data_IF_455980828517
#
_entry.id   IF_455980828517
#
_cell.length_a   1.000
_cell.length_b   1.000
_cell.length_c   1.000
_cell.angle_alpha   90.00
_cell.angle_beta   90.00
_cell.angle_gamma   90.00
#
_symmetry.space_group_name_H-M   'P 1'
#
loop_
_entity.id
_entity.type
_entity.pdbx_description
1 polymer ?
#
# COMPACT_ATOMS: atom_id res chain seq x y z
N UNK A 1 -45.96 -11.93 -28.58
CA UNK A 1 -45.74 -12.34 -27.14
C UNK A 1 -44.42 -13.13 -26.87
N UNK A 2 -44.25 -14.37 -27.44
CA UNK A 2 -43.10 -15.24 -27.33
C UNK A 2 -41.99 -14.70 -27.09
N UNK A 3 -41.46 -13.64 -28.22
CA UNK A 3 -40.14 -13.19 -28.57
C UNK A 3 -39.82 -12.05 -27.62
N UNK A 4 -41.23 -11.45 -26.94
CA UNK A 4 -40.87 -10.54 -25.67
C UNK A 4 -40.53 -10.98 -24.52
N UNK A 5 -40.73 -12.21 -24.33
CA UNK A 5 -40.67 -13.06 -23.46
C UNK A 5 -39.40 -13.30 -22.93
N UNK A 6 -38.75 -13.97 -24.43
CA UNK A 6 -37.62 -14.39 -24.26
C UNK A 6 -36.55 -13.43 -24.23
N UNK A 7 -36.58 -12.31 -24.40
CA UNK A 7 -35.79 -10.85 -24.54
C UNK A 7 -35.70 -10.47 -23.42
N UNK A 8 -36.81 -10.49 -22.37
CA UNK A 8 -36.80 -10.41 -21.14
C UNK A 8 -35.94 -10.94 -20.29
N UNK A 9 -36.34 -12.51 -20.61
CA UNK A 9 -35.89 -13.56 -19.80
C UNK A 9 -34.05 -13.84 -20.31
N UNK A 10 -33.78 -13.50 -21.15
CA UNK A 10 -32.39 -13.05 -21.74
C UNK A 10 -31.53 -11.80 -20.73
N UNK A 11 -32.43 -10.57 -20.90
CA UNK A 11 -32.10 -9.22 -20.06
C UNK A 11 -32.06 -9.59 -18.72
N UNK A 12 -32.84 -10.23 -18.25
CA UNK A 12 -32.83 -10.59 -16.65
C UNK A 12 -31.74 -11.57 -16.45
N UNK A 13 -31.48 -12.48 -16.78
CA UNK A 13 -30.37 -13.52 -16.80
C UNK A 13 -28.95 -12.83 -16.91
N UNK A 14 -28.48 -12.18 -18.84
CA UNK A 14 -27.95 -10.98 -18.40
C UNK A 14 -27.26 -10.57 -17.41
N UNK A 15 -28.66 -9.69 -16.35
CA UNK A 15 -28.23 -8.78 -15.29
C UNK A 15 -27.59 -9.22 -13.92
N UNK A 16 -28.34 -10.91 -14.38
CA UNK A 16 -28.13 -11.16 -12.69
C UNK A 16 -26.53 -11.88 -13.15
N UNK A 17 -26.39 -12.53 -13.97
CA UNK A 17 -24.32 -12.55 -14.34
C UNK A 17 -23.52 -11.54 -14.38
N UNK A 18 -23.41 -10.23 -14.57
CA UNK A 18 -23.43 -9.20 -14.39
C UNK A 18 -23.26 -8.81 -12.55
N UNK A 19 -24.93 -8.93 -11.67
CA UNK A 19 -24.16 -8.81 -10.95
C UNK A 19 -23.31 -9.89 -9.53
N UNK A 20 -23.41 -10.70 -10.24
CA UNK A 20 -22.54 -12.31 -9.64
C UNK A 20 -20.78 -11.62 -10.14
N UNK A 21 -20.76 -11.49 -11.09
CA UNK A 21 -19.34 -11.15 -11.34
C UNK A 21 -19.05 -9.56 -10.16
N UNK A 22 -19.86 -8.80 -10.13
CA UNK A 22 -19.47 -8.07 -9.34
C UNK A 22 -19.36 -8.47 -8.62
N UNK A 23 -20.16 -9.28 -7.48
CA UNK A 23 -20.15 -9.84 -5.92
C UNK A 23 -18.75 -10.36 -6.16
N UNK A 24 -18.12 -11.49 -6.89
CA UNK A 24 -17.39 -12.19 -6.81
C UNK A 24 -15.89 -11.83 -7.19
N UNK A 25 -16.12 -10.30 -7.93
CA UNK A 25 -14.70 -9.33 -8.01
C UNK A 25 -14.81 -8.78 -7.18
N UNK A 26 -15.45 -8.50 -6.47
CA UNK A 26 -15.22 -7.28 -4.93
C UNK A 26 -15.01 -8.58 -3.75
N UNK A 27 -15.25 -9.76 -3.63
CA UNK A 27 -14.88 -10.66 -2.97
C UNK A 27 -13.30 -11.02 -2.84
N UNK A 28 -13.11 -11.05 -4.45
CA UNK A 28 -11.08 -11.16 -4.66
C UNK A 28 -10.35 -9.95 -4.17
N UNK A 29 -10.94 -9.10 -4.41
CA UNK A 29 -10.45 -7.93 -3.98
C UNK A 29 -10.43 -7.20 -2.23
N UNK A 30 -11.30 -7.79 -1.83
CA UNK A 30 -11.05 -8.21 -0.44
C UNK A 30 -10.56 -9.22 -0.05
N UNK A 31 -10.25 -10.50 -0.68
CA UNK A 31 -9.09 -11.30 -0.39
C UNK A 31 -7.76 -10.48 -0.67
N UNK A 32 -7.77 -10.16 -1.68
CA UNK A 32 -6.08 -9.20 -1.98
C UNK A 32 -6.02 -8.32 -0.95
N UNK A 33 -6.19 -8.09 -0.43
CA UNK A 33 -6.05 -6.92 0.58
C UNK A 33 -5.62 -7.51 1.76
N UNK A 34 -6.03 -9.01 2.29
CA UNK A 34 -5.27 -9.46 3.30
C UNK A 34 -3.46 -9.37 3.10
N UNK A 35 -3.16 -9.61 1.82
CA UNK A 35 -2.26 -9.62 2.08
C UNK A 35 -1.13 -8.15 1.77
N UNK A 36 -1.24 -7.05 1.35
CA UNK A 36 -0.96 -5.85 1.63
C UNK A 36 -0.13 -5.60 2.96
N UNK A 37 0.55 -5.03 2.83
CA UNK A 37 1.81 -5.24 3.95
C UNK A 37 2.66 -6.61 3.98
N UNK A 38 2.13 -6.90 2.97
CA UNK A 38 3.10 -8.37 3.62
C UNK A 38 3.67 -9.38 2.45
N UNK A 39 3.03 -8.93 1.24
CA UNK A 39 3.93 -9.77 -0.10
C UNK A 39 4.88 -8.96 -1.03
N UNK A 40 5.14 -7.67 -0.46
CA UNK A 40 6.46 -6.93 -1.14
C UNK A 40 7.36 -8.33 -1.55
N UNK A 41 8.21 -7.87 -2.79
CA UNK A 41 7.71 -7.16 -3.50
C UNK A 41 6.51 -7.14 -4.12
N UNK A 42 6.25 -8.31 -4.28
CA UNK A 42 4.76 -9.08 -5.08
C UNK A 42 3.95 -7.98 -4.79
N UNK A 43 2.52 -7.81 -6.00
CA UNK A 43 1.15 -7.34 -5.64
C UNK A 43 0.50 -8.38 -4.49
N UNK A 44 -0.68 -7.55 -3.99
CA UNK A 44 -1.32 -8.77 -3.53
C UNK A 44 -2.46 -8.92 -3.72
N UNK A 45 -2.77 -9.62 -4.64
CA UNK A 45 -3.53 -10.12 -5.37
C UNK A 45 -4.38 -11.32 -4.44
N UNK A 46 -5.82 -10.64 -5.23
CA UNK A 46 -7.24 -11.71 -4.12
C UNK A 46 -7.60 -12.89 -5.88
N UNK A 47 -7.80 -14.27 -5.42
CA UNK A 47 -8.70 -14.81 -6.44
C UNK A 47 -9.71 -15.13 -5.96
N UNK A 48 -10.62 -15.82 -6.53
CA UNK A 48 -11.80 -16.77 -6.06
C UNK A 48 -12.48 -17.52 -7.74
N UNK A 49 -12.65 -18.76 -7.19
CA UNK A 49 -13.01 -19.83 -8.49
C UNK A 49 -14.87 -19.87 -8.48
N UNK A 50 -15.45 -19.94 -9.42
CA UNK A 50 -16.75 -20.23 -9.03
C UNK A 50 -17.18 -21.45 -9.89
N UNK A 51 -18.10 -22.20 -9.78
CA UNK A 51 -18.69 -23.10 -10.97
C UNK A 51 -20.06 -23.29 -10.14
N UNK A 52 -20.81 -22.68 -11.38
CA UNK A 52 -22.92 -22.75 -10.87
C UNK A 52 -22.65 -21.90 -10.15
N UNK A 53 -22.56 -20.57 -9.71
CA UNK A 53 -22.61 -19.72 -8.77
C UNK A 53 -22.07 -19.97 -7.36
N UNK A 54 -21.36 -21.35 -7.46
CA UNK A 54 -20.75 -22.08 -5.83
C UNK A 54 -19.04 -21.66 -6.03
N UNK A 55 -18.78 -20.67 -4.62
CA UNK A 55 -17.45 -20.68 -4.27
C UNK A 55 -16.39 -22.12 -4.13
N UNK A 56 -16.24 -22.53 -4.95
CA UNK A 56 -15.60 -23.37 -4.83
C UNK A 56 -13.92 -23.52 -4.22
N UNK A 57 -13.14 -22.28 -5.02
CA UNK A 57 -11.97 -21.96 -4.62
C UNK A 57 -11.82 -20.83 -3.78
N UNK A 58 -11.16 -20.01 -3.35
CA UNK A 58 -10.57 -18.58 -2.74
C UNK A 58 -9.07 -18.29 -2.66
N UNK A 59 -8.08 -17.70 -3.02
CA UNK A 59 -6.78 -17.50 -2.48
C UNK A 59 -6.34 -15.83 -2.65
N UNK A 60 -5.31 -15.72 -1.88
CA UNK A 60 -5.07 -14.15 -2.34
C UNK A 60 -2.92 -14.55 -1.97
N UNK A 61 -2.03 -13.68 -2.57
CA UNK A 61 -1.26 -13.59 -2.31
C UNK A 61 -0.17 -13.90 -1.41
N UNK A 62 0.35 -15.00 -0.95
CA UNK A 62 0.88 -15.15 0.75
C UNK A 62 1.65 -14.49 1.17
N UNK A 63 2.12 -14.16 2.18
CA UNK A 63 3.03 -13.48 2.76
C UNK A 63 4.25 -13.97 2.45
N UNK A 64 5.67 -12.87 1.92
CA UNK A 64 6.30 -13.15 1.16
C UNK A 64 6.30 -13.09 -0.02
N UNK A 65 4.78 -13.31 -0.57
CA UNK A 65 5.18 -12.70 -2.14
C UNK A 65 4.37 -13.95 -2.90
N UNK A 66 4.69 -15.05 -2.03
CA UNK A 66 4.50 -16.68 -2.75
C UNK A 66 3.62 -17.77 -2.09
N UNK A 67 2.87 -18.88 -2.33
CA UNK A 67 2.21 -18.74 -3.44
C UNK A 67 1.08 -17.51 -4.16
N UNK A 68 1.37 -17.29 -5.17
CA UNK A 68 0.44 -16.28 -5.81
C UNK A 68 -1.55 -17.17 -5.52
N UNK A 69 -2.59 -15.76 -5.87
CA UNK A 69 -3.53 -16.08 -5.19
C UNK A 69 -4.19 -16.94 -5.98
N UNK A 70 -4.10 -16.85 -7.62
CA UNK A 70 -4.49 -18.26 -8.59
C UNK A 70 -3.76 -19.58 -8.26
N UNK A 71 -2.94 -19.78 -7.57
CA UNK A 71 -2.51 -20.82 -7.58
C UNK A 71 -3.02 -21.33 -6.37
N UNK A 72 -2.63 -20.43 -4.60
CA UNK A 72 -3.89 -20.84 -3.77
C UNK A 72 -5.64 -21.13 -4.02
N UNK A 73 -6.04 -20.43 -4.68
CA UNK A 73 -7.17 -20.85 -5.40
C UNK A 73 -7.56 -22.15 -5.78
N UNK A 74 -6.91 -22.33 -7.20
CA UNK A 74 -6.99 -23.86 -7.61
C UNK A 74 -6.54 -24.90 -6.68
N UNK A 75 -5.67 -24.75 -5.70
CA UNK A 75 -5.15 -25.70 -5.25
C UNK A 75 -6.46 -25.83 -4.06
N UNK A 76 -7.48 -24.93 -3.91
CA UNK A 76 -8.52 -25.51 -2.99
C UNK A 76 -9.75 -26.50 -3.49
N UNK A 77 -9.58 -25.57 -5.15
CA UNK A 77 -10.55 -25.81 -6.05
C UNK A 77 -10.36 -27.34 -6.63
N UNK A 78 -9.09 -27.59 -6.48
CA UNK A 78 -8.80 -28.93 -6.71
C UNK A 78 -9.41 -29.50 -8.28
N UNK A 79 -10.14 -30.61 -9.00
CA UNK A 79 -10.40 -30.79 -10.30
C UNK A 79 -11.62 -30.28 -10.60
N UNK A 80 -12.48 -29.71 -9.06
CA UNK A 80 -13.78 -29.07 -9.63
C UNK A 80 -13.14 -27.56 -10.22
N UNK A 81 -12.43 -26.85 -10.49
CA UNK A 81 -11.82 -26.23 -11.20
C UNK A 81 -12.29 -25.83 -12.64
N UNK A 82 -12.33 -27.25 -13.46
CA UNK A 82 -12.57 -27.58 -14.76
C UNK A 82 -13.64 -26.60 -15.04
N UNK A 83 -13.93 -26.02 -16.06
CA UNK A 83 -15.10 -25.84 -16.50
C UNK A 83 -15.63 -24.30 -15.58
N UNK A 84 -14.92 -24.04 -14.12
CA UNK A 84 -15.32 -23.09 -13.64
C UNK A 84 -14.71 -21.59 -14.35
N UNK A 85 -15.21 -20.19 -13.62
CA UNK A 85 -15.01 -19.29 -13.69
C UNK A 85 -13.81 -18.92 -12.62
N UNK A 86 -12.40 -18.13 -13.16
CA UNK A 86 -11.48 -17.46 -12.57
C UNK A 86 -11.70 -16.11 -12.06
N UNK A 87 -12.05 -15.41 -10.92
CA UNK A 87 -11.89 -14.01 -10.52
C UNK A 87 -10.59 -13.60 -9.99
N UNK A 88 -10.11 -12.83 -10.88
CA UNK A 88 -9.17 -12.59 -10.31
C UNK A 88 -8.16 -10.84 -10.38
N UNK A 89 -7.94 -10.29 -9.30
CA UNK A 89 -7.56 -8.86 -9.07
C UNK A 89 -6.58 -7.98 -10.02
N UNK A 90 -5.55 -8.56 -10.36
CA UNK A 90 -4.80 -8.27 -11.22
C UNK A 90 -4.75 -9.94 -12.43
N UNK A 91 -3.98 -8.84 -13.90
CA UNK A 91 -3.40 -10.19 -14.61
C UNK A 91 -2.99 -11.32 -14.07
N UNK A 92 -3.21 -12.07 -14.64
CA UNK A 92 -2.04 -13.76 -14.37
C UNK A 92 -0.99 -13.63 -14.81
N UNK A 93 0.50 -14.10 -14.32
CA UNK A 93 1.57 -13.94 -14.94
C UNK A 93 1.89 -14.73 -15.82
N UNK A 94 2.70 -14.31 -16.81
CA UNK A 94 2.71 -14.93 -17.81
C UNK A 94 4.29 -15.23 -18.05
N UNK A 95 5.00 -14.76 -17.15
CA UNK A 95 6.64 -15.02 -17.34
C UNK A 95 7.14 -16.43 -16.09
N UNK A 96 8.78 -16.86 -16.38
CA UNK A 96 8.73 -17.83 -15.72
C UNK A 96 9.68 -17.17 -14.63
N UNK A 97 8.95 -16.89 -13.82
CA UNK A 97 9.82 -16.23 -12.10
C UNK A 97 10.49 -17.21 -11.27
N UNK A 98 10.62 -17.16 -9.71
CA UNK A 98 10.83 -18.30 -9.08
C UNK A 98 9.64 -19.54 -8.79
N UNK A 99 8.53 -19.56 -9.40
CA UNK A 99 7.77 -20.26 -9.90
C UNK A 99 7.02 -20.73 -11.21
N UNK A 100 6.24 -21.49 -12.14
CA UNK A 100 5.91 -21.18 -13.23
C UNK A 100 5.26 -20.28 -13.66
N UNK A 101 4.54 -19.73 -14.41
CA UNK A 101 3.29 -18.85 -14.76
C UNK A 101 1.84 -19.56 -13.96
N UNK A 102 1.30 -18.24 -13.52
CA UNK A 102 0.14 -18.28 -13.19
C UNK A 102 -0.90 -18.78 -14.21
N UNK A 103 -0.57 -18.01 -15.63
CA UNK A 103 -1.75 -19.02 -16.77
C UNK A 103 -1.36 -20.00 -16.91
N UNK A 104 0.12 -20.82 -16.85
CA UNK A 104 -0.33 -21.92 -17.12
C UNK A 104 -0.96 -22.88 -16.29
N UNK A 105 -1.12 -22.56 -14.79
CA UNK A 105 -1.66 -23.24 -14.10
C UNK A 105 -3.51 -23.05 -13.94
N UNK A 106 -3.82 -22.14 -14.30
CA UNK A 106 -5.41 -21.59 -14.85
C UNK A 106 -5.60 -22.62 -16.00
N UNK A 107 -4.45 -22.78 -17.20
CA UNK A 107 -4.82 -23.29 -18.51
C UNK A 107 -5.06 -24.93 -18.06
N UNK A 108 -3.91 -25.10 -16.89
CA UNK A 108 -3.87 -26.79 -16.79
C UNK A 108 -5.01 -27.40 -15.81
N UNK A 109 -5.39 -26.40 -15.07
CA UNK A 109 -7.08 -27.17 -14.41
C UNK A 109 -7.62 -26.66 -15.13
N UNK A 110 -8.26 -26.34 -16.78
CA UNK A 110 -9.13 -26.53 -17.46
C UNK A 110 -10.08 -25.30 -17.42
N UNK A 111 -10.09 -24.09 -16.75
CA UNK A 111 -11.16 -23.19 -16.28
C UNK A 111 -11.23 -22.66 -17.17
N UNK A 112 -12.51 -22.28 -17.66
CA UNK A 112 -13.19 -21.58 -19.03
C UNK A 112 -13.53 -20.77 -19.18
N UNK A 113 -13.32 -19.45 -17.83
CA UNK A 113 -13.87 -17.85 -18.47
C UNK A 113 -12.88 -17.46 -17.14
N UNK A 114 -11.98 -16.67 -17.38
CA UNK A 114 -11.06 -15.51 -16.47
C UNK A 114 -12.03 -14.34 -16.31
N UNK A 115 -12.16 -13.98 -14.93
CA UNK A 115 -12.27 -12.22 -15.11
C UNK A 115 -11.25 -11.60 -14.48
N UNK A 116 -10.76 -10.73 -15.09
CA UNK A 116 -9.53 -9.98 -15.01
C UNK A 116 -9.98 -8.53 -14.36
N UNK A 117 -9.72 -7.97 -13.49
CA UNK A 117 -10.10 -6.96 -12.66
C UNK A 117 -9.26 -5.84 -13.61
N UNK A 118 -7.69 -5.92 -13.57
CA UNK A 118 -7.02 -4.74 -14.53
C UNK A 118 -5.62 -5.43 -15.15
N UNK A 119 -5.22 -4.98 -16.15
CA UNK A 119 -4.31 -5.10 -16.62
C UNK A 119 -2.07 -5.31 -16.23
N UNK A 120 -1.35 -5.92 -16.20
CA UNK A 120 -0.42 -5.47 -15.29
C UNK A 120 0.33 -4.36 -16.17
N UNK A 121 1.17 -3.96 -15.00
CA UNK A 121 1.37 -2.34 -15.95
C UNK A 121 3.08 -3.10 -16.18
N UNK A 122 3.23 -4.27 -15.66
CA UNK A 122 4.67 -4.94 -16.11
C UNK A 122 4.95 -4.87 -17.64
N UNK A 123 5.74 -4.16 -18.24
CA UNK A 123 5.88 -4.43 -19.71
C UNK A 123 6.15 -5.98 -20.33
N UNK A 124 6.95 -6.86 -19.11
CA UNK A 124 7.03 -8.09 -19.38
C UNK A 124 5.59 -9.25 -19.49
N UNK A 125 4.58 -8.68 -18.76
CA UNK A 125 3.79 -9.13 -18.76
C UNK A 125 2.70 -8.57 -18.97
N UNK A 126 2.14 -7.50 -19.14
CA UNK A 126 1.19 -6.57 -19.82
C UNK A 126 0.53 -7.37 -21.15
N UNK A 127 -0.94 -7.69 -20.89
CA UNK A 127 -1.66 -8.44 -21.81
C UNK A 127 -1.18 -9.51 -22.47
N UNK A 128 -0.07 -10.26 -21.82
CA UNK A 128 0.53 -11.29 -22.28
C UNK A 128 -0.25 -12.61 -21.80
N UNK A 129 -0.38 -12.44 -19.99
CA UNK A 129 -1.21 -13.21 -19.68
C UNK A 129 -2.59 -13.66 -20.18
N UNK A 130 -3.33 -12.36 -20.46
CA UNK A 130 -4.46 -12.92 -20.98
C UNK A 130 -4.90 -13.23 -22.47
N UNK A 131 -3.58 -12.79 -23.27
CA UNK A 131 -3.69 -13.38 -24.79
C UNK A 131 -3.42 -14.93 -24.42
N UNK A 132 -2.10 -15.35 -23.92
CA UNK A 132 -1.75 -16.70 -23.47
C UNK A 132 -3.20 -17.93 -23.14
N UNK A 133 -3.85 -17.09 -22.07
CA UNK A 133 -5.02 -17.84 -21.77
C UNK A 133 -6.34 -18.16 -22.95
N UNK A 134 -6.50 -16.58 -23.75
CA UNK A 134 -6.98 -16.88 -24.93
C UNK A 134 -6.98 -17.67 -26.29
N UNK A 135 -5.06 -17.99 -26.03
CA UNK A 135 -4.69 -18.55 -27.16
C UNK A 135 -5.29 -20.20 -26.29
N UNK A 136 -5.39 -20.46 -25.24
CA UNK A 136 -5.63 -21.72 -24.69
C UNK A 136 -7.28 -22.12 -25.10
N UNK A 137 -7.91 -21.10 -25.30
CA UNK A 137 -9.34 -21.39 -25.80
C UNK A 137 -10.69 -20.86 -24.56
N UNK A 138 -9.65 -20.05 -23.38
CA UNK A 138 -10.34 -19.57 -22.41
C UNK A 138 -11.25 -18.25 -22.92
N UNK A 139 -12.45 -17.83 -22.20
CA UNK A 139 -13.00 -16.53 -22.22
C UNK A 139 -12.08 -15.97 -21.20
N UNK A 140 -11.62 -14.73 -21.74
CA UNK A 140 -11.19 -13.26 -21.23
C UNK A 140 -11.94 -12.08 -20.98
N UNK A 141 -12.28 -11.51 -19.76
CA UNK A 141 -12.78 -10.37 -19.95
C UNK A 141 -12.23 -9.89 -18.97
N UNK A 142 -11.73 -8.52 -19.35
CA UNK A 142 -11.40 -7.17 -18.61
C UNK A 142 -11.85 -6.21 -18.08
N UNK A 143 -11.29 -5.45 -17.02
CA UNK A 143 -11.69 -3.93 -16.42
C UNK A 143 -12.65 -4.52 -15.58
N UNK A 144 -13.03 -5.25 -14.92
CA UNK A 144 -14.72 -5.11 -13.96
C UNK A 144 -13.68 -5.01 -12.61
N UNK A 145 -13.96 -3.42 -12.13
CA UNK A 145 -13.84 -2.74 -10.54
C UNK A 145 -12.37 -2.08 -11.32
N UNK A 146 -12.14 -1.72 -12.42
CA UNK A 146 -10.22 -1.82 -12.32
C UNK A 146 -9.94 -0.68 -11.82
N UNK A 147 -10.85 0.26 -11.36
CA UNK A 147 -10.57 1.35 -10.89
C UNK A 147 -10.57 1.13 -9.06
N UNK A 148 -10.59 0.20 -8.75
CA UNK A 148 -10.83 -0.34 -7.28
C UNK A 148 -9.28 -1.12 -6.88
N UNK A 149 -9.01 -1.99 -8.29
CA UNK A 149 -8.46 -3.05 -8.58
C UNK A 149 -6.59 -2.20 -8.50
N UNK A 150 -7.15 -0.94 -9.41
CA UNK A 150 -5.65 0.15 -9.35
C UNK A 150 -5.30 0.80 -8.40
N UNK A 151 -6.61 0.84 -7.48
CA UNK A 151 -5.87 1.74 -6.12
C UNK A 151 -5.10 0.45 -4.97
N UNK A 152 -6.04 -1.10 -4.74
CA UNK A 152 -5.54 -1.70 -4.43
C UNK A 152 -3.53 -1.75 -4.64
N UNK A 153 -3.43 -2.17 -6.13
CA UNK A 153 -2.31 -2.05 -6.50
C UNK A 153 -1.50 -0.92 -6.76
N UNK A 154 -2.06 -0.18 -6.37
CA UNK A 154 -1.15 1.75 -6.78
C UNK A 154 0.53 1.23 -6.22
N UNK A 155 0.35 0.65 -4.87
CA UNK A 155 2.31 0.35 -4.73
C UNK A 155 2.56 -0.62 -5.85
N UNK A 156 2.61 -1.67 -6.55
CA UNK A 156 2.97 -2.23 -7.38
C UNK A 156 3.40 -1.14 -8.62
N UNK A 157 1.85 -0.68 -8.96
CA UNK A 157 2.37 0.33 -10.53
C UNK A 157 2.82 0.89 -10.34
N UNK A 158 3.24 2.27 -9.49
CA UNK A 158 4.02 2.89 -8.93
C UNK A 158 5.75 2.08 -8.81
N UNK A 159 5.84 0.94 -8.33
CA UNK A 159 7.02 0.59 -8.17
C UNK A 159 7.73 0.08 -9.88
N UNK A 160 6.57 -0.47 -10.38
CA UNK A 160 6.92 -0.75 -11.73
C UNK A 160 7.60 0.38 -12.83
N UNK A 161 5.91 1.54 -12.57
CA UNK A 161 6.58 2.59 -13.74
C UNK A 161 7.78 3.86 -13.11
N UNK A 162 7.28 4.29 -11.89
CA UNK A 162 8.05 5.27 -11.65
C UNK A 162 9.59 5.36 -10.78
N UNK A 163 9.51 3.67 -10.03
CA UNK A 163 10.99 3.11 -9.95
C UNK A 163 10.68 3.68 -8.02
N UNK A 164 9.43 3.59 -7.71
CA UNK A 164 9.63 4.50 -6.04
C UNK A 164 8.14 3.65 -5.50
N UNK A 165 8.05 3.82 -4.17
CA UNK A 165 6.85 3.52 -3.64
C UNK A 165 5.67 4.01 -4.07
N UNK A 166 4.53 3.43 -3.67
CA UNK A 166 3.26 4.21 -3.43
C UNK A 166 3.25 5.10 -2.08
N UNK A 167 3.75 6.71 -1.95
CA UNK A 167 3.16 7.07 -0.67
C UNK A 167 2.41 7.63 -0.46
N UNK A 168 2.11 7.30 1.26
CA UNK A 168 1.07 7.20 1.87
C UNK A 168 1.61 8.65 3.03
N UNK A 169 0.85 9.45 3.09
CA UNK A 169 1.66 10.73 4.03
C UNK A 169 -0.11 10.93 5.16
N UNK A 170 0.37 10.29 6.29
CA UNK A 170 -0.15 10.93 7.45
C UNK A 170 -0.40 11.99 8.35
N UNK A 171 -0.87 12.56 8.48
CA UNK A 171 -0.91 13.79 9.34
C UNK A 171 -2.37 13.43 10.79
N UNK A 172 -2.24 13.63 11.98
CA UNK A 172 -3.05 13.88 12.94
C UNK A 172 -3.07 15.12 13.45
N UNK A 173 -3.84 15.73 13.39
CA UNK A 173 -3.73 17.57 13.71
C UNK A 173 -4.82 17.93 14.41
N UNK A 174 -4.89 19.13 15.49
CA UNK A 174 -5.50 19.50 16.06
C UNK A 174 -6.52 20.23 14.84
N UNK A 175 -7.94 20.74 15.33
CA UNK A 175 -8.42 21.79 14.75
C UNK A 175 -8.15 22.72 14.26
N UNK A 176 -6.81 23.45 15.28
CA UNK A 176 -5.82 24.58 14.79
C UNK A 176 -4.71 24.34 14.31
N UNK A 177 -4.56 22.94 12.95
CA UNK A 177 -3.64 22.60 12.52
C UNK A 177 -2.49 22.23 13.31
N UNK A 178 -2.31 21.70 14.59
CA UNK A 178 -1.12 21.33 14.97
C UNK A 178 -0.71 20.49 15.15
N UNK A 179 0.26 19.52 15.55
CA UNK A 179 0.74 18.46 15.84
C UNK A 179 1.61 17.93 17.37
N UNK A 180 1.74 19.06 17.87
CA UNK A 180 2.19 18.88 19.21
C UNK A 180 2.01 20.68 20.38
N UNK A 181 1.91 20.49 21.64
CA UNK A 181 2.06 21.74 22.17
C UNK A 181 3.69 22.52 21.63
N UNK A 182 3.52 23.68 22.96
CA UNK A 182 4.85 24.52 22.63
C UNK A 182 6.25 23.67 22.88
N UNK A 183 6.92 23.37 22.46
CA UNK A 183 8.14 22.78 23.02
C UNK A 183 8.15 21.53 22.25
N UNK A 184 7.58 21.20 21.59
CA UNK A 184 6.92 19.61 21.06
C UNK A 184 6.78 19.02 22.13
N UNK A 185 6.00 19.30 23.42
CA UNK A 185 5.34 18.34 24.52
C UNK A 185 3.96 17.32 23.53
N UNK A 186 4.33 16.10 23.59
CA UNK A 186 3.45 15.29 23.25
C UNK A 186 1.79 15.61 23.44
N UNK A 187 0.62 15.63 22.65
CA UNK A 187 -0.76 16.08 23.05
C UNK A 187 -1.49 15.08 22.59
N UNK A 188 -2.74 14.66 23.12
CA UNK A 188 -3.28 13.42 22.50
C UNK A 188 -4.12 14.51 21.41
N UNK A 189 -3.72 14.05 20.18
CA UNK A 189 -4.55 15.11 19.35
C UNK A 189 -6.17 13.96 18.55
N UNK A 190 -5.62 12.66 18.84
CA UNK A 190 -6.61 11.92 18.02
C UNK A 190 -7.39 10.40 19.31
N UNK A 191 -8.50 10.30 19.11
CA UNK A 191 -9.17 9.16 19.86
C UNK A 191 -8.50 7.80 19.66
N UNK A 192 -9.37 6.87 20.59
CA UNK A 192 -8.58 5.65 20.46
C UNK A 192 -8.93 4.72 19.02
N UNK A 193 -10.52 5.23 18.42
CA UNK A 193 -10.86 4.58 16.96
C UNK A 193 -10.16 4.90 15.80
N UNK A 194 -9.67 6.80 15.76
CA UNK A 194 -8.60 6.67 14.70
C UNK A 194 -6.75 6.11 15.40
N UNK A 195 -6.41 5.85 16.10
CA UNK A 195 -5.17 5.35 16.40
C UNK A 195 -5.55 3.66 16.12
N UNK A 196 -6.67 2.99 16.16
CA UNK A 196 -6.46 1.85 16.00
C UNK A 196 -6.66 1.78 14.02
N UNK A 197 -7.78 2.63 13.71
CA UNK A 197 -7.20 3.05 12.38
C UNK A 197 -6.00 3.36 11.63
N UNK A 198 -4.87 3.86 12.35
CA UNK A 198 -3.46 4.06 11.66
C UNK A 198 -2.79 2.62 12.38
N UNK A 199 -2.96 2.18 13.00
CA UNK A 199 -2.66 1.03 13.03
C UNK A 199 -2.77 0.05 12.40
N UNK A 200 -4.01 -0.32 11.83
CA UNK A 200 -4.52 -0.91 10.30
C UNK A 200 -3.49 -0.17 9.14
N UNK A 201 -3.50 0.93 9.14
CA UNK A 201 -2.81 1.37 8.21
C UNK A 201 -1.21 0.90 8.18
N UNK A 202 -0.83 0.61 9.49
CA UNK A 202 0.67 0.32 9.62
C UNK A 202 0.90 -0.79 8.58
N UNK A 203 -0.13 -1.84 9.68
CA UNK A 203 -0.36 -3.22 9.02
C UNK A 203 -0.46 -3.47 6.86
N UNK A 204 -0.84 -2.50 6.42
CA UNK A 204 -1.20 -2.62 5.53
C UNK A 204 -0.21 -2.04 4.46
N UNK A 205 1.00 -1.58 5.39
CA UNK A 205 2.19 -0.61 4.42
C UNK A 205 3.38 -1.65 4.64
N UNK A 206 4.29 -1.67 3.49
CA UNK A 206 5.50 -2.46 3.64
C UNK A 206 6.59 -1.72 4.37
N UNK A 207 6.71 -0.58 4.62
CA UNK A 207 7.33 0.10 5.02
C UNK A 207 6.96 1.79 5.81
N UNK A 208 7.59 1.67 6.84
CA UNK A 208 6.99 3.26 7.96
C UNK A 208 8.20 4.15 8.03
N UNK A 209 8.02 5.48 7.42
CA UNK A 209 9.41 6.67 7.48
C UNK A 209 8.99 8.03 8.12
N UNK A 210 10.13 7.74 8.95
CA UNK A 210 10.31 8.93 10.17
C UNK A 210 11.44 9.51 9.55
N UNK A 211 11.99 10.88 10.30
CA UNK A 211 13.12 11.72 10.56
C UNK A 211 13.43 11.49 11.54
N UNK A 212 14.82 11.58 12.01
CA UNK A 212 15.34 11.51 12.99
C UNK A 212 14.85 12.24 14.34
N UNK A 213 14.51 13.33 14.14
CA UNK A 213 13.59 14.15 14.94
C UNK A 213 12.89 13.88 15.83
N UNK A 214 11.55 13.47 14.66
CA UNK A 214 10.48 11.97 15.69
C UNK A 214 11.47 10.86 16.91
N UNK A 215 12.58 10.52 16.50
CA UNK A 215 13.02 8.90 17.26
C UNK A 215 13.76 9.62 18.31
N UNK A 216 14.29 11.26 18.29
CA UNK A 216 14.65 11.63 19.41
C UNK A 216 13.72 12.86 20.33
N UNK A 217 13.11 12.66 19.87
CA UNK A 217 11.78 13.22 20.45
C UNK A 217 10.88 12.64 21.06
N UNK A 218 10.39 11.26 20.24
CA UNK A 218 9.17 10.52 20.75
C UNK A 218 9.63 9.46 21.28
N UNK A 219 11.05 8.76 20.92
CA UNK A 219 11.32 7.34 20.91
C UNK A 219 10.69 6.35 20.49
N UNK A 220 9.71 6.14 19.53
CA UNK A 220 8.48 5.50 18.71
C UNK A 220 9.06 3.94 18.57
N UNK A 221 7.96 3.09 18.36
CA UNK A 221 8.90 1.38 18.44
C UNK A 221 8.00 1.60 16.98
N UNK A 222 7.05 2.39 16.08
CA UNK A 222 6.90 2.00 14.57
C UNK A 222 5.91 0.74 14.59
N UNK A 223 5.64 -0.03 15.56
CA UNK A 223 4.95 -0.96 14.97
C UNK A 223 3.39 -0.72 14.94
N UNK A 224 3.19 -1.95 14.52
CA UNK A 224 1.33 -2.57 14.85
C UNK A 224 1.31 -3.10 15.55
N UNK A 225 0.10 -2.57 16.83
CA UNK A 225 -0.44 -2.93 18.28
C UNK A 225 -1.38 -3.25 18.05
N UNK A 226 -2.26 -3.46 17.24
CA UNK A 226 -3.65 -4.45 16.98
C UNK A 226 -3.76 -5.56 17.67
N UNK A 227 -4.78 -6.01 18.31
CA UNK A 227 -4.63 -8.06 18.82
C UNK A 227 -4.52 -8.53 17.71
N UNK A 228 -3.43 -9.51 17.96
CA UNK A 228 -3.59 -10.53 16.55
C UNK A 228 -2.64 -10.31 15.32
N UNK A 229 -2.37 -8.72 15.61
CA UNK A 229 -1.49 -8.12 14.20
C UNK A 229 0.00 -7.65 14.37
N UNK A 230 0.57 -8.18 15.69
CA UNK A 230 1.90 -7.44 15.55
C UNK A 230 2.89 -8.31 15.02
N UNK A 231 2.78 -9.87 14.16
CA UNK A 231 3.60 -10.43 13.66
C UNK A 231 3.27 -9.23 11.55
N UNK A 232 2.66 -8.08 11.85
CA UNK A 232 2.08 -7.36 10.15
C UNK A 232 2.95 -5.95 10.77
N UNK A 233 3.71 -5.95 11.62
CA UNK A 233 4.49 -4.57 11.17
C UNK A 233 5.67 -4.46 10.31
N UNK A 234 5.33 -2.79 9.96
CA UNK A 234 5.57 -2.88 8.55
C UNK A 234 7.49 -2.88 8.36
N UNK A 235 8.20 -2.81 8.15
CA UNK A 235 9.98 -1.87 8.04
C UNK A 235 10.05 -1.22 8.38
N UNK A 236 10.68 -0.57 9.39
CA UNK A 236 10.87 1.03 10.22
C UNK A 236 11.85 1.41 9.35
N UNK A 237 11.53 2.70 8.71
CA UNK A 237 12.37 3.37 8.04
C UNK A 237 12.91 4.78 8.90
N UNK A 238 14.17 5.48 9.00
CA UNK A 238 14.42 6.12 9.84
C UNK A 238 15.48 6.80 8.57
N UNK A 239 15.02 8.25 8.71
CA UNK A 239 15.87 9.38 7.53
C UNK A 239 16.94 10.25 8.61
N UNK A 240 17.85 9.72 8.76
CA UNK A 240 19.33 9.91 9.36
C UNK A 240 20.40 10.14 8.59
N UNK A 241 20.53 11.66 7.74
CA UNK A 241 21.73 12.10 7.50
C UNK A 241 23.18 11.64 8.15
N UNK A 242 22.92 12.14 9.56
CA UNK A 242 24.26 11.70 10.26
C UNK A 242 24.64 10.84 11.03
N UNK A 243 23.54 10.04 11.21
CA UNK A 243 23.63 8.25 12.00
C UNK A 243 23.51 9.15 13.57
N UNK A 244 23.01 10.07 14.29
CA UNK A 244 22.87 10.41 15.15
C UNK A 244 21.43 9.81 16.02
N UNK A 245 20.59 8.38 15.67
CA UNK A 245 19.84 7.29 16.44
C UNK A 245 20.64 7.02 17.55
N UNK A 246 19.70 7.40 18.56
CA UNK A 246 20.54 6.80 19.98
C UNK A 246 20.56 5.47 19.90
N UNK A 247 21.82 4.51 19.85
CA UNK A 247 21.81 3.28 20.42
C UNK A 247 21.21 2.21 21.14
N UNK A 248 20.60 3.29 22.41
CA UNK A 248 19.64 3.28 23.53
C UNK A 248 17.80 2.99 22.91
N UNK A 249 17.88 3.66 21.54
CA UNK A 249 16.56 3.93 21.24
C UNK A 249 15.64 2.68 21.28
N UNK A 250 14.37 2.27 21.30
CA UNK A 250 13.63 1.49 21.38
C UNK A 250 13.71 0.95 20.22
N UNK A 251 14.35 2.00 18.70
CA UNK A 251 14.15 1.56 17.43
C UNK A 251 15.46 0.03 17.28
N UNK A 252 16.70 0.46 17.92
CA UNK A 252 17.86 0.01 17.83
C UNK A 252 17.72 -1.08 18.77
N UNK A 253 17.12 -1.04 19.73
CA UNK A 253 16.67 -2.17 20.76
C UNK A 253 16.27 -3.58 20.19
N UNK A 254 15.03 -2.96 19.15
CA UNK A 254 14.05 -4.14 18.83
C UNK A 254 14.73 -4.37 17.16
N UNK A 255 15.69 -3.78 16.58
CA UNK A 255 15.75 -3.98 14.98
C UNK A 255 16.20 -5.40 14.73
N UNK A 256 16.47 -6.19 15.71
CA UNK A 256 16.58 -7.89 15.28
C UNK A 256 15.16 -8.74 15.22
N UNK A 257 14.27 -8.34 15.50
CA UNK A 257 13.02 -8.67 15.97
C UNK A 257 12.06 -7.84 15.08
N UNK A 258 11.59 -6.26 14.47
CA UNK A 258 11.21 -5.71 13.63
C UNK A 258 12.51 -4.80 12.77
N UNK A 259 12.74 -5.41 11.66
CA UNK A 259 13.45 -4.43 10.59
C UNK A 259 13.69 -2.81 10.59
N UNK A 260 14.97 -3.01 10.88
CA UNK A 260 15.19 -0.95 11.16
C UNK A 260 16.54 -0.86 9.80
N UNK A 261 15.68 0.18 9.24
CA UNK A 261 16.30 0.16 7.60
C UNK A 261 17.06 1.91 8.18
N UNK A 262 18.02 2.17 7.98
CA UNK A 262 18.45 3.77 7.99
C UNK A 262 18.85 4.05 7.14
N UNK A 263 18.22 5.32 6.24
CA UNK A 263 18.61 6.20 4.89
C UNK A 263 20.44 7.30 5.47
N UNK A 264 20.79 7.38 4.94
CA UNK A 264 21.77 7.91 5.88
C UNK A 264 23.10 8.55 4.33
N UNK A 265 23.63 10.10 4.71
CA UNK A 265 24.64 10.01 3.52
C UNK A 265 25.86 9.56 3.29
N UNK A 266 26.39 9.69 2.00
CA UNK A 266 27.47 9.09 1.76
C UNK A 266 29.09 9.45 3.51
N UNK A 267 28.25 10.42 3.59
CA UNK A 267 29.31 11.24 4.39
C UNK A 267 29.66 10.65 6.11
N UNK A 268 28.20 10.11 6.02
CA UNK A 268 28.13 9.51 7.40
C UNK A 268 28.93 8.88 8.21
N UNK A 269 29.76 8.70 9.47
CA UNK A 269 30.55 8.31 10.20
C UNK A 269 30.63 6.82 10.29
N UNK A 270 31.56 6.09 9.94
CA UNK A 270 32.24 4.53 9.81
C UNK A 270 31.65 4.01 11.20
N UNK A 271 32.77 4.48 11.95
CA UNK A 271 31.96 3.93 13.94
C UNK A 271 30.71 3.91 13.80
N UNK A 272 29.92 4.92 13.77
CA UNK A 272 28.31 5.23 14.15
C UNK A 272 27.63 4.38 13.14
N UNK A 273 27.62 3.87 11.61
CA UNK A 273 27.50 3.14 10.87
C UNK A 273 27.77 1.71 11.36
N UNK A 274 28.71 0.76 12.14
CA UNK A 274 29.02 -0.50 12.57
C UNK A 274 28.60 -0.35 13.60
N UNK A 275 28.20 0.39 14.78
CA UNK A 275 27.70 0.31 15.92
C UNK A 275 25.84 -0.05 15.62
N UNK A 276 25.63 0.77 15.15
CA UNK A 276 23.89 0.13 14.16
C UNK A 276 23.94 -0.85 13.18
N UNK A 277 25.07 -1.30 12.70
CA UNK A 277 24.85 -3.01 12.14
C UNK A 277 25.20 -3.96 13.02
N UNK A 278 25.84 -3.59 13.58
CA UNK A 278 26.40 -4.65 15.41
C UNK A 278 24.77 -4.65 15.69
N UNK A 279 24.08 -3.87 16.03
CA UNK A 279 22.64 -4.03 16.66
C UNK A 279 21.47 -4.30 15.73
N UNK A 280 21.90 -5.03 14.37
CA UNK A 280 20.99 -5.80 13.58
C UNK A 280 20.03 -4.55 12.49
N UNK A 281 20.09 -3.30 12.55
CA UNK A 281 19.83 -2.06 11.41
C UNK A 281 20.42 -2.68 10.16
N UNK A 282 20.15 -2.00 9.55
CA UNK A 282 20.61 -2.24 7.73
C UNK A 282 20.59 -0.53 7.31
N UNK A 283 21.68 -0.59 6.85
CA UNK A 283 22.06 1.36 6.65
C UNK A 283 22.08 1.08 4.92
N UNK A 284 21.51 2.14 4.68
CA UNK A 284 21.30 2.41 2.86
C UNK A 284 21.63 3.66 2.76
N UNK A 285 23.21 4.39 2.11
CA UNK A 285 23.22 5.41 1.29
C UNK A 285 22.52 6.08 0.67
N UNK A 286 22.36 7.37 0.56
CA UNK A 286 21.56 7.67 -0.36
C UNK A 286 22.37 9.38 -0.82
N UNK A 287 22.13 9.80 -1.75
CA UNK A 287 22.34 11.06 -2.27
C UNK A 287 21.97 12.08 -1.57
N UNK A 288 22.54 13.52 -1.37
CA UNK A 288 22.07 15.08 -0.38
C UNK A 288 21.64 15.80 -1.27
N UNK A 289 20.83 16.81 -0.92
CA UNK A 289 20.19 17.91 -1.27
C UNK A 289 21.27 19.28 -0.49
N UNK A 290 21.90 19.84 -1.19
CA UNK A 290 22.60 20.97 -0.45
C UNK A 290 21.28 22.39 0.13
N UNK A 291 20.24 22.58 -0.79
CA UNK A 291 19.13 23.71 -0.27
C UNK A 291 17.86 23.07 -0.84
N UNK A 292 16.94 22.90 0.47
CA UNK A 292 17.62 22.67 1.91
C UNK A 292 18.81 21.72 2.16
N UNK A 293 19.13 21.40 2.99
CA UNK A 293 20.24 20.22 3.60
C UNK A 293 19.57 19.32 3.93
N UNK A 294 19.49 18.11 3.34
CA UNK A 294 18.84 17.24 3.25
C UNK A 294 19.62 15.45 3.24
N UNK A 295 18.32 14.26 3.02
CA UNK A 295 18.85 13.25 2.45
C UNK A 295 18.13 13.85 0.82
N UNK A 296 18.14 13.35 -0.36
CA UNK A 296 17.38 13.42 -1.11
C UNK A 296 16.03 12.34 -1.21
N UNK A 297 14.52 12.85 -1.27
CA UNK A 297 14.06 12.10 -1.25
C UNK A 297 13.83 11.13 -2.27
N UNK A 298 13.91 11.73 -3.31
CA UNK A 298 13.79 10.54 -4.80
C UNK A 298 14.60 9.41 -4.52
N UNK A 299 15.55 9.59 -4.49
CA UNK A 299 17.11 8.54 -3.93
C UNK A 299 16.59 7.69 -2.81
N UNK A 300 16.01 8.40 -1.56
CA UNK A 300 15.43 7.60 -0.70
C UNK A 300 14.42 6.56 -1.32
N UNK A 301 13.27 6.95 -1.98
CA UNK A 301 12.00 6.42 -2.85
C UNK A 301 12.82 5.24 -3.69
N UNK A 302 13.79 6.02 -4.33
CA UNK A 302 14.64 4.26 -5.63
C UNK A 302 15.18 3.71 -4.08
N UNK A 303 15.78 3.84 -3.73
CA UNK A 303 17.05 2.82 -2.72
C UNK A 303 15.70 1.93 -2.50
N UNK A 304 14.28 1.96 -1.38
CA UNK A 304 13.09 1.47 -0.98
C UNK A 304 12.42 0.92 -2.00
N UNK A 305 11.96 1.26 -3.41
CA UNK A 305 11.86 0.28 -4.33
C UNK A 305 12.38 -0.70 -5.04
N UNK A 306 13.61 -0.44 -4.76
CA UNK A 306 14.83 -1.54 -5.30
C UNK A 306 15.32 -2.96 -4.33
N UNK A 307 14.88 -2.45 -2.59
CA UNK A 307 14.68 -3.18 -1.88
C UNK A 307 13.30 -3.69 -1.75
N UNK A 308 12.32 -3.22 -2.79
CA UNK A 308 10.96 -4.39 -2.64
C UNK A 308 10.09 -3.60 -2.34
N UNK A 309 10.23 -2.24 -1.52
CA UNK A 309 8.65 -1.97 -0.79
C UNK A 309 8.22 -0.99 -1.64
N UNK A 310 6.73 -1.40 -1.84
CA UNK A 310 5.49 -1.22 -2.57
C UNK A 310 5.15 0.34 -2.16
N UNK A 311 4.19 0.01 -1.33
CA UNK A 311 3.26 1.16 0.22
C UNK A 311 4.53 1.72 0.50
N UNK A 312 5.13 2.61 0.98
CA UNK A 312 4.93 3.35 2.07
C UNK A 312 4.48 4.67 2.81
N UNK A 313 4.31 4.25 4.19
CA UNK A 313 3.93 5.37 5.06
C UNK A 313 4.78 6.52 5.89
N UNK A 314 4.87 7.73 5.64
CA UNK A 314 4.84 8.96 6.18
C UNK A 314 4.49 9.04 7.26
N UNK A 315 5.29 8.78 8.39
CA UNK A 315 4.35 9.28 9.94
C UNK A 315 5.98 10.25 10.57
N UNK A 316 6.22 10.95 9.82
CA UNK A 316 7.30 11.77 10.09
C UNK A 316 6.81 13.19 11.12
N UNK A 317 7.93 13.75 10.93
CA UNK A 317 7.48 15.24 11.91
C UNK A 317 7.03 16.23 10.73
N UNK A 318 6.85 17.29 11.07
CA UNK A 318 6.23 18.20 10.10
C UNK A 318 7.40 18.95 8.99
N UNK A 319 8.72 18.63 9.63
CA UNK A 319 9.12 18.66 8.43
C UNK A 319 9.48 17.84 7.59
N UNK A 320 9.62 16.16 7.43
CA UNK A 320 9.47 15.51 6.70
C UNK A 320 8.52 15.53 5.86
N UNK A 321 7.37 15.33 6.52
CA UNK A 321 5.76 16.10 5.89
C UNK A 321 5.75 16.93 5.13
N UNK A 322 6.57 18.48 5.57
CA UNK A 322 6.40 19.18 4.40
C UNK A 322 7.37 18.88 2.91
N UNK A 323 8.69 18.55 3.41
CA UNK A 323 9.25 17.65 2.11
C UNK A 323 8.86 17.20 1.16
N UNK A 324 7.91 15.92 1.83
CA UNK A 324 7.35 15.10 0.73
C UNK A 324 6.49 15.99 -0.25
N UNK A 325 5.35 16.81 0.67
CA UNK A 325 4.22 18.11 0.18
C UNK A 325 5.51 18.79 -1.02
N UNK A 326 6.24 19.33 -0.80
CA UNK A 326 6.73 20.29 -1.61
C UNK A 326 7.56 19.70 -2.57
N UNK A 327 7.81 18.73 -2.49
CA UNK A 327 8.50 17.40 -3.31
C UNK A 327 7.23 17.00 -4.63
N UNK A 328 6.17 17.07 -3.97
CA UNK A 328 5.15 16.42 -4.44
C UNK A 328 5.40 15.10 -4.94
N UNK A 329 6.03 14.54 -3.93
CA UNK A 329 6.40 12.61 -4.25
C UNK A 329 5.05 11.74 -3.13
N UNK A 330 3.77 12.25 -2.96
CA UNK A 330 3.11 11.99 -2.16
C UNK A 330 1.93 11.40 -2.77
N UNK A 331 1.13 10.14 -3.17
CA UNK A 331 0.24 9.93 -3.64
C UNK A 331 -1.01 9.88 -3.05
N UNK A 332 -1.00 9.34 -1.75
CA UNK A 332 -2.40 9.85 -0.98
C UNK A 332 -2.08 10.41 0.43
N UNK A 333 -2.76 11.17 1.10
CA UNK A 333 -2.70 11.65 2.46
C UNK A 333 -4.03 11.15 3.72
N UNK A 334 -3.66 10.95 4.50
CA UNK A 334 -4.45 10.58 5.72
C UNK A 334 -4.39 11.86 6.62
N UNK A 335 -5.09 12.15 6.97
CA UNK A 335 -5.53 13.74 7.39
C UNK A 335 -6.68 13.39 8.17
N UNK A 336 -6.18 12.97 9.98
CA UNK A 336 -6.79 12.87 10.76
C UNK A 336 -7.13 13.93 11.53
N UNK A 337 -8.42 14.41 11.63
CA UNK A 337 -8.89 15.95 12.69
C UNK A 337 -9.05 15.47 13.93
N UNK A 338 -8.66 16.26 14.88
CA UNK A 338 -9.21 15.96 16.06
C UNK A 338 -10.04 17.16 16.44
N UNK A 339 -10.87 17.39 17.54
CA UNK A 339 -11.48 18.56 17.62
C UNK A 339 -11.23 19.20 18.84
N UNK A 340 -10.14 19.29 19.65
CA UNK A 340 -9.28 20.08 20.17
C UNK A 340 -8.24 21.45 19.79
N UNK A 341 -8.28 22.04 19.80
CA UNK A 341 -7.38 23.33 19.75
C UNK A 341 -6.44 23.02 20.56
N UNK A 342 -4.83 23.55 20.04
CA UNK A 342 -4.01 23.38 20.96
C UNK A 342 -3.25 24.67 21.14
N UNK A 343 -3.51 25.63 20.06
CA UNK A 343 -3.28 26.89 20.18
C UNK A 343 -2.08 27.39 19.84
N UNK A 344 -1.64 29.20 19.94
CA UNK A 344 -0.79 29.69 18.44
C UNK A 344 0.86 29.08 18.60
N UNK A 345 0.87 28.63 19.70
CA UNK A 345 2.55 27.86 20.54
C UNK A 345 2.90 27.00 20.23
N UNK A 346 1.70 26.01 19.51
CA UNK A 346 1.50 24.67 18.59
C UNK A 346 2.36 24.46 17.60
N UNK A 347 3.17 23.55 17.92
CA UNK A 347 3.79 22.94 16.19
C UNK A 347 3.35 22.46 15.10
N UNK A 348 3.29 23.88 13.95
CA UNK A 348 2.49 23.43 13.09
C UNK A 348 2.63 22.14 12.11
N UNK A 349 1.73 21.52 11.46
CA UNK A 349 1.45 20.06 11.24
C UNK A 349 2.52 20.36 10.24
N UNK A 350 2.81 20.82 9.31
CA UNK A 350 3.80 21.39 7.94
C UNK A 350 4.66 22.48 8.37
N UNK A 351 6.61 22.41 8.35
CA UNK A 351 7.08 23.22 9.09
C UNK A 351 7.28 24.22 7.79
N UNK A 352 6.73 24.55 6.89
CA UNK A 352 6.97 25.55 6.27
C UNK A 352 5.75 25.76 5.06
N UNK A 353 4.74 25.10 5.42
CA UNK A 353 3.18 25.34 4.28
C UNK A 353 2.30 25.11 5.48
N UNK A 354 1.27 26.06 4.89
CA UNK A 354 -0.33 26.08 5.33
C UNK A 354 -0.97 24.00 5.39
N UNK A 355 -1.48 23.84 6.10
CA UNK A 355 -2.65 22.94 6.30
C UNK A 355 -3.29 22.96 4.74
N UNK A 356 -3.50 24.41 4.28
CA UNK A 356 -4.18 24.09 2.93
C UNK A 356 -3.58 23.59 1.63
N UNK A 357 -2.05 23.98 2.09
CA UNK A 357 -1.37 23.13 0.53
C UNK A 357 -1.83 22.16 0.32
N UNK A 358 -2.54 21.57 1.28
CA UNK A 358 -2.99 19.61 1.03
C UNK A 358 -5.00 20.25 0.69
N UNK A 359 -5.07 20.72 1.85
CA UNK A 359 -7.08 20.28 1.47
C UNK A 359 -7.40 21.39 -0.05
N UNK A 360 -6.90 22.20 -0.46
CA UNK A 360 -6.96 23.22 -1.63
C UNK A 360 -6.12 22.83 -2.50
N UNK A 361 -5.18 22.44 -2.99
CA UNK A 361 -4.50 21.80 -3.84
C UNK A 361 -5.25 21.00 -4.71
N UNK A 362 -4.79 21.91 -6.12
CA UNK A 362 -5.62 21.37 -7.18
C UNK A 362 -5.23 19.90 -7.80
N UNK A 363 -3.70 19.47 -7.30
CA UNK A 363 -3.18 17.94 -7.21
C UNK A 363 -4.08 16.64 -6.56
N UNK A 364 -4.77 16.95 -5.81
CA UNK A 364 -5.66 16.26 -4.87
C UNK A 364 -6.90 16.46 -4.92
N UNK A 365 -7.48 15.47 -4.66
CA UNK A 365 -9.40 15.28 -4.75
C UNK A 365 -9.55 14.48 -2.66
N UNK A 366 -10.52 14.48 -2.74
CA UNK A 366 -11.30 14.04 -1.92
C UNK A 366 -11.34 12.48 -2.13
N UNK A 367 -10.94 11.29 -1.62
CA UNK A 367 -11.58 10.25 -2.00
C UNK A 367 -12.81 9.56 -1.31
N UNK A 368 -12.31 10.38 0.59
CA UNK A 368 -13.18 9.15 1.27
C UNK A 368 -13.14 10.24 2.76
N UNK A 369 -14.20 10.35 3.37
CA UNK A 369 -14.35 11.06 4.70
C UNK A 369 -15.06 10.28 5.62
N UNK A 370 -14.36 9.79 6.79
CA UNK A 370 -14.88 9.43 7.88
C UNK A 370 -14.83 9.70 9.01
N UNK A 371 -15.86 9.84 10.00
CA UNK A 371 -16.32 9.82 10.89
C UNK A 371 -15.79 8.51 12.25
N UNK A 372 -14.47 8.95 13.24
CA UNK A 372 -13.85 8.38 13.79
C UNK A 372 -14.27 8.59 15.49
N UNK A 373 -14.87 8.13 16.02
CA UNK A 373 -15.57 9.37 17.37
C UNK A 373 -15.42 10.82 16.90
N UNK A 374 -14.84 11.07 18.08
CA UNK A 374 -14.72 12.82 17.59
C UNK A 374 -14.16 13.38 16.43
N UNK A 375 -12.92 12.65 16.31
CA UNK A 375 -12.05 12.86 15.02
C UNK A 375 -12.83 12.46 13.80
N UNK A 376 -12.45 12.98 12.51
CA UNK A 376 -12.12 12.94 11.14
C UNK A 376 -11.11 12.48 10.71
N UNK A 377 -11.31 11.55 9.86
CA UNK A 377 -10.30 11.24 8.69
C UNK A 377 -10.97 11.94 7.39
N UNK A 378 -10.11 12.21 6.17
CA UNK A 378 -9.83 12.52 5.27
C UNK A 378 -9.10 12.11 4.43
N UNK A 379 -9.65 11.23 3.48
CA UNK A 379 -8.44 10.49 2.86
C UNK A 379 -8.49 11.68 0.98
N UNK A 380 -7.10 12.06 1.10
CA UNK A 380 -6.86 13.05 -0.26
C UNK A 380 -5.87 12.01 -0.99
N UNK A 381 -6.13 12.03 -2.46
CA UNK A 381 -5.43 11.18 -3.12
C UNK A 381 -5.12 11.73 -4.38
N UNK A 382 -4.33 12.02 -4.98
CA UNK A 382 -3.51 12.66 -6.35
C UNK A 382 -4.15 12.21 -7.68
N UNK A 383 -5.02 13.38 -8.33
CA UNK A 383 -5.53 13.64 -9.50
C UNK A 383 -4.91 12.70 -10.66
N UNK A 384 -5.71 11.67 -11.35
CA UNK A 384 -4.89 11.19 -12.10
C UNK A 384 -4.40 11.99 -13.28
N UNK A 385 -5.48 13.29 -13.69
CA UNK A 385 -4.87 13.68 -15.13
C UNK A 385 -3.78 14.90 -14.83
N UNK A 386 -3.02 15.10 -13.44
CA UNK A 386 -2.09 15.50 -13.23
C UNK A 386 -0.60 14.69 -12.78
N UNK A 387 -0.39 14.08 -14.07
CA UNK A 387 1.03 13.05 -14.60
C UNK A 387 1.63 14.59 -15.24
N UNK A 388 2.53 15.25 -14.27
CA UNK A 388 3.59 16.03 -14.51
C UNK A 388 4.99 15.13 -15.47
#
# INVERSE_FOLDING_TARGET
MIFRILEDQYAQKSKQSKADDQRFMALSLTLGRRGQGRTWPNPAVGAVIVKDGVIIGRGWTQPGGRPHAEVESLKRAGDAARGATLYVTLEPCSHVGKSPPCADAVIAAGVARVVSAIEDPNPEVAGQGHARLRAAGIVVDVGLSAQEAAHDHAGHFRRIRDKRPHVILKLAVSSDDKIAAAGRKPVAITGDAARSRVHLLRAQCDAIVVGIGTVLADDPLLTTRLPGMDAQSPVRVVLDRSLRIPGSSRLVHSARQTPLWVMTSNLAEAPAASRLGAAGAQLSRVATTMAPPGLDLQAVLHALAEKGITRLLVEGGSRVASSFVAAGLVDEIWLLRGPNSIGADGVPALHALPVSAITQSPQLKVRASEALGADVLTIYERNPGHIG
#
